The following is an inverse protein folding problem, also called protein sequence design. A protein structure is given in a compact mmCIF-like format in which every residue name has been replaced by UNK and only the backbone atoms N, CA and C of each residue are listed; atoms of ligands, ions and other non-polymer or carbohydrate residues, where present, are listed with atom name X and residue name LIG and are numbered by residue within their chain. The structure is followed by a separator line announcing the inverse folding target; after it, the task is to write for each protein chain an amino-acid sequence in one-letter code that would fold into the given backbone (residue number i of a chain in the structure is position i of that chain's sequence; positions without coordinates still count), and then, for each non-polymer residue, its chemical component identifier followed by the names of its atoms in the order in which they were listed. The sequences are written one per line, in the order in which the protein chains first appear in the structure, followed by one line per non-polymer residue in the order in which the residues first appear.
data_IF_953348535870
#
_entry.id   IF_953348535870
#
_cell.length_a   1.000
_cell.length_b   1.000
_cell.length_c   1.000
_cell.angle_alpha   90.00
_cell.angle_beta   90.00
_cell.angle_gamma   90.00
#
_symmetry.space_group_name_H-M   'P 1'
#
loop_
_entity.id
_entity.type
_entity.pdbx_description
1 polymer ?
#
# COMPACT_ATOMS: atom_id res chain seq x y z
N UNK A 1 10.61 17.32 6.93
CA UNK A 1 9.89 15.63 6.38
C UNK A 1 11.19 15.27 5.18
N UNK A 2 11.43 14.45 4.68
CA UNK A 2 12.35 13.84 4.34
C UNK A 2 11.26 13.18 2.88
N UNK A 3 10.83 13.28 1.60
CA UNK A 3 10.55 12.55 1.10
C UNK A 3 11.36 11.32 0.53
N UNK A 4 9.97 9.78 0.79
CA UNK A 4 10.77 8.90 0.67
C UNK A 4 11.29 8.63 -1.07
N UNK A 5 12.47 7.84 -1.06
CA UNK A 5 13.02 7.80 -2.58
C UNK A 5 13.52 5.91 -2.69
N UNK A 6 13.13 5.44 -3.47
CA UNK A 6 13.65 4.12 -3.61
C UNK A 6 15.36 4.31 -3.74
N UNK A 7 15.39 3.03 -3.23
CA UNK A 7 17.52 2.53 -3.48
C UNK A 7 17.15 1.81 -4.40
N UNK A 8 17.76 2.16 -5.85
CA UNK A 8 18.59 1.46 -6.79
C UNK A 8 19.20 0.27 -6.73
N UNK A 9 20.50 -0.13 -5.48
CA UNK A 9 20.78 -0.80 -5.07
C UNK A 9 20.31 -1.90 -4.52
N UNK A 10 18.92 -1.83 -4.06
CA UNK A 10 17.81 -2.40 -3.14
C UNK A 10 16.96 -3.64 -4.19
N UNK A 11 16.56 -4.26 -3.64
CA UNK A 11 15.66 -5.51 -4.50
C UNK A 11 14.41 -5.02 -4.01
N UNK A 12 12.98 -5.19 -4.73
CA UNK A 12 11.41 -5.31 -4.94
C UNK A 12 11.12 -5.02 -3.38
N UNK A 13 11.42 -6.09 -3.06
CA UNK A 13 11.15 -6.62 -1.41
C UNK A 13 11.78 -5.50 -0.27
N UNK A 14 13.21 -5.05 0.11
CA UNK A 14 13.89 -4.70 0.48
C UNK A 14 12.74 -2.73 0.18
N UNK A 15 13.34 -2.72 -0.80
CA UNK A 15 12.09 -1.33 -1.05
C UNK A 15 10.94 -0.96 -0.65
N UNK A 16 10.40 -2.29 -0.73
CA UNK A 16 8.68 -2.29 -0.10
C UNK A 16 8.61 -2.10 1.57
N UNK A 17 9.66 -2.65 2.04
CA UNK A 17 9.74 -2.67 3.49
C UNK A 17 10.31 -1.38 4.03
N UNK A 18 11.48 -0.40 3.34
CA UNK A 18 11.31 0.46 3.59
C UNK A 18 10.59 1.41 3.11
N UNK A 19 9.28 1.33 2.02
CA UNK A 19 8.19 2.39 1.90
C UNK A 19 7.61 2.01 3.27
N UNK A 20 6.88 1.21 3.22
CA UNK A 20 5.86 0.79 4.53
C UNK A 20 6.43 1.35 5.54
N UNK A 21 7.56 1.24 6.55
CA UNK A 21 8.41 1.61 7.60
C UNK A 21 8.09 3.35 7.21
N UNK A 22 8.42 3.96 6.04
CA UNK A 22 8.13 5.46 6.33
C UNK A 22 6.68 5.78 6.31
N UNK A 23 5.92 4.71 5.59
CA UNK A 23 4.32 5.26 5.80
C UNK A 23 4.00 5.16 7.01
N UNK A 24 4.25 4.20 7.61
CA UNK A 24 4.18 3.81 9.44
C UNK A 24 4.42 5.37 10.29
N UNK A 25 5.83 5.93 9.36
CA UNK A 25 6.10 7.34 10.46
C UNK A 25 4.87 8.37 10.33
N UNK A 26 4.43 8.24 8.71
CA UNK A 26 3.37 9.42 8.48
C UNK A 26 2.15 9.01 8.50
N UNK A 27 1.44 8.46 8.15
CA UNK A 27 0.10 7.39 8.55
C UNK A 27 -0.16 6.23 8.88
N UNK A 28 -0.41 5.75 9.72
CA UNK A 28 -0.26 4.33 10.54
C UNK A 28 -1.15 3.40 9.59
N UNK A 29 -2.30 4.18 9.13
CA UNK A 29 -3.56 3.80 9.02
C UNK A 29 -3.47 3.23 7.24
N UNK A 30 -2.63 4.24 6.70
CA UNK A 30 -2.66 4.07 5.29
C UNK A 30 -1.35 2.82 5.01
N UNK A 31 0.11 2.91 6.08
CA UNK A 31 0.68 1.92 5.92
C UNK A 31 -0.10 0.72 7.04
N UNK A 32 -0.95 0.35 7.32
CA UNK A 32 -1.61 -0.71 7.70
C UNK A 32 -2.62 -1.79 6.26
N UNK A 33 -3.61 -0.26 5.77
CA UNK A 33 -3.98 -0.72 4.42
C UNK A 33 -2.91 -1.70 3.67
N UNK A 34 -1.45 -0.83 3.53
CA UNK A 34 -0.89 -1.18 2.48
C UNK A 34 -0.46 -2.77 2.94
N UNK A 35 0.08 -3.02 4.29
CA UNK A 35 0.49 -4.04 4.37
C UNK A 35 -0.70 -5.41 4.35
N UNK A 36 -1.75 -4.90 4.76
CA UNK A 36 -2.98 -5.78 4.49
C UNK A 36 -2.77 -6.22 2.82
N UNK A 37 -2.35 -5.57 1.88
CA UNK A 37 -2.27 -6.11 0.44
C UNK A 37 -1.47 -6.21 -0.19
N UNK A 38 0.21 -6.03 0.65
CA UNK A 38 1.22 -6.28 -0.17
C UNK A 38 1.53 -7.57 -0.72
N UNK A 39 0.73 -8.71 0.13
CA UNK A 39 1.52 -10.30 -0.72
C UNK A 39 1.27 -10.23 -1.86
N UNK A 40 -0.25 -9.64 -2.27
CA UNK A 40 -0.63 -9.81 -4.12
C UNK A 40 0.51 -9.09 -4.99
N UNK A 41 1.86 -8.24 -4.50
CA UNK A 41 2.44 -7.82 -5.27
C UNK A 41 3.39 -8.82 -5.54
N UNK A 42 4.10 -9.46 -3.89
CA UNK A 42 5.32 -10.60 -3.79
C UNK A 42 4.88 -11.45 -4.67
N UNK A 43 6.09 -12.40 -5.20
CA UNK A 43 6.43 -13.45 -5.99
C UNK A 43 5.71 -13.15 -7.68
N UNK A 44 5.46 -12.48 -7.84
CA UNK A 44 4.92 -12.25 -9.94
C UNK A 44 6.07 -12.14 -10.45
N UNK A 45 6.67 -13.73 -11.02
CA UNK A 45 7.76 -13.64 -12.03
C UNK A 45 7.09 -13.21 -13.41
N UNK A 46 6.20 -13.55 -14.00
CA UNK A 46 5.66 -13.03 -15.08
C UNK A 46 5.37 -11.57 -15.52
N UNK A 47 5.85 -10.70 -16.26
CA UNK A 47 5.57 -9.37 -16.41
C UNK A 47 3.71 -9.99 -17.31
N UNK A 48 3.54 -10.39 -17.71
CA UNK A 48 2.45 -10.30 -18.62
C UNK A 48 0.80 -9.94 -16.84
N UNK A 49 1.24 -10.74 -15.98
CA UNK A 49 0.28 -10.70 -15.00
C UNK A 49 0.90 -9.88 -13.76
N UNK A 50 2.04 -9.30 -14.05
CA UNK A 50 2.53 -7.53 -12.92
C UNK A 50 1.55 -6.60 -13.24
N UNK A 51 0.64 -6.62 -14.39
CA UNK A 51 -0.09 -5.52 -14.88
C UNK A 51 -1.31 -5.60 -13.81
N UNK A 52 -1.75 -7.31 -13.85
CA UNK A 52 -2.82 -7.28 -13.57
C UNK A 52 -2.91 -7.26 -12.10
N UNK A 53 -1.96 -8.05 -10.98
CA UNK A 53 -1.77 -8.17 -9.63
C UNK A 53 -1.54 -6.44 -9.24
N UNK A 54 -0.87 -5.42 -10.38
CA UNK A 54 -1.02 -4.07 -9.75
C UNK A 54 -2.41 -3.64 -9.68
N UNK A 55 -3.34 -3.86 -10.66
CA UNK A 55 -4.40 -3.50 -10.94
C UNK A 55 -5.36 -4.06 -9.41
N UNK A 56 -5.07 -5.15 -9.30
CA UNK A 56 -5.77 -6.09 -7.70
C UNK A 56 -5.39 -5.29 -6.84
N UNK A 57 -4.26 -5.22 -6.67
CA UNK A 57 -3.24 -4.31 -5.30
C UNK A 57 -4.38 -2.96 -5.15
N UNK A 58 -4.35 -1.56 -6.17
CA UNK A 58 -4.89 -0.69 -6.24
C UNK A 58 -6.31 -0.47 -6.11
N UNK A 59 -7.09 -1.41 -6.59
CA UNK A 59 -8.65 -1.84 -6.37
C UNK A 59 -8.61 -2.11 -5.07
N UNK A 60 -7.97 -3.07 -4.19
CA UNK A 60 -8.33 -3.55 -2.79
C UNK A 60 -7.66 -2.16 -2.08
N UNK A 61 -6.78 -1.45 -2.19
CA UNK A 61 -6.21 -0.24 -1.55
C UNK A 61 -7.46 0.80 -1.62
N UNK A 62 -7.78 1.23 -2.54
CA UNK A 62 -9.29 2.05 -2.51
C UNK A 62 -10.56 1.64 -2.03
N UNK A 63 -10.91 0.15 -1.86
CA UNK A 63 -12.24 0.12 -1.40
C UNK A 63 -11.98 0.05 0.31
N UNK A 64 -10.24 -0.48 0.27
CA UNK A 64 -10.26 -0.30 2.26
C UNK A 64 -10.20 1.61 2.47
N UNK A 65 -10.18 2.39 1.56
CA UNK A 65 -10.08 3.41 1.41
C UNK A 65 -11.47 4.43 1.44
N UNK A 66 -12.12 3.53 1.01
CA UNK A 66 -13.57 4.29 0.70
C UNK A 66 -14.20 3.55 1.49
N UNK A 67 -14.01 2.43 2.25
CA UNK A 67 -14.69 2.35 3.87
C UNK A 67 -14.19 3.00 4.85
N UNK A 68 -12.54 3.19 5.18
CA UNK A 68 -12.24 4.07 6.26
C UNK A 68 -13.46 5.59 6.16
N UNK A 69 -13.30 5.97 4.57
CA UNK A 69 -13.91 7.33 4.65
C UNK A 69 -15.56 6.87 5.10
N UNK A 70 -16.11 6.29 4.38
CA UNK A 70 -17.61 6.09 4.84
C UNK A 70 -17.58 5.77 6.17
N UNK A 71 -16.63 5.16 6.86
CA UNK A 71 -16.70 4.88 8.71
C UNK A 71 -16.37 6.22 9.27
N UNK A 72 -16.04 7.23 8.84
CA UNK A 72 -15.28 8.75 9.39
C UNK A 72 -16.49 9.38 8.98
N UNK A 73 -17.15 9.17 7.96
CA UNK A 73 -18.56 10.20 8.06
C UNK A 73 -19.69 9.48 8.47
N UNK A 74 -19.50 8.42 9.35
CA UNK A 74 -20.59 7.94 9.89
C UNK A 74 -20.77 8.51 11.58
N UNK A 75 -19.68 8.86 12.05
CA UNK A 75 -19.11 9.25 13.50
C UNK A 75 -19.22 10.68 13.39
N UNK A 76 -19.36 11.20 12.76
CA UNK A 76 -19.70 13.00 12.35
C UNK A 76 -21.08 13.00 12.67
N UNK A 77 -22.03 12.42 11.92
CA UNK A 77 -23.52 12.44 11.77
C UNK A 77 -23.78 12.04 13.16
N UNK A 78 -23.12 11.38 13.95
CA UNK A 78 -24.07 10.71 15.16
C UNK A 78 -24.04 11.72 16.38
#
# INVERSE_FOLDING_TARGET
MTAFRFDESKGFDENLEAFLDHMASKDPEMEAIFRAHVAKLKGVIDDARRRAVRSEFNVSVKSSLDELLASSEKEVSS
#
